data_IF_414619566411
#
_entry.id   IF_414619566411
#
_cell.length_a   1.000
_cell.length_b   1.000
_cell.length_c   1.000
_cell.angle_alpha   90.00
_cell.angle_beta   90.00
_cell.angle_gamma   90.00
#
_symmetry.space_group_name_H-M   'P 1'
#
loop_
_entity.id
_entity.type
_entity.pdbx_description
1 polymer ?
#
# COMPACT_ATOMS: atom_id res chain seq x y z
N UNK A 1 -52.68 -24.14 25.01
CA UNK A 1 -51.32 -24.78 24.28
C UNK A 1 -51.11 -24.01 22.91
N UNK A 2 -50.95 -22.92 22.24
CA UNK A 2 -50.36 -22.43 21.35
C UNK A 2 -48.86 -23.18 20.70
N UNK A 3 -49.57 -23.70 19.42
CA UNK A 3 -48.64 -24.55 18.51
C UNK A 3 -47.69 -23.18 17.92
N UNK A 4 -46.61 -23.29 17.76
CA UNK A 4 -45.35 -22.40 17.05
C UNK A 4 -45.68 -22.54 15.91
N UNK A 5 -46.20 -21.02 15.22
CA UNK A 5 -46.02 -21.24 13.11
C UNK A 5 -44.30 -20.94 13.13
N UNK A 6 -44.28 -22.23 12.35
CA UNK A 6 -42.79 -22.64 11.03
C UNK A 6 -42.85 -22.00 9.98
N UNK A 7 -41.35 -21.31 9.73
CA UNK A 7 -41.61 -20.54 8.54
C UNK A 7 -41.08 -21.20 7.64
N UNK A 8 -42.15 -21.28 6.23
CA UNK A 8 -41.36 -22.32 4.99
C UNK A 8 -39.87 -21.96 4.72
N UNK A 9 -39.08 -22.42 4.60
CA UNK A 9 -37.91 -22.32 3.62
C UNK A 9 -37.94 -22.11 2.61
N UNK A 10 -38.99 -22.36 1.27
CA UNK A 10 -39.13 -22.33 0.32
C UNK A 10 -39.70 -20.64 -0.32
N UNK A 11 -38.01 -20.35 -0.88
CA UNK A 11 -37.91 -19.18 -1.26
C UNK A 11 -36.52 -18.31 -1.20
N UNK A 12 -35.71 -19.13 -0.24
CA UNK A 12 -34.44 -18.21 -0.16
C UNK A 12 -33.06 -18.49 -1.17
N UNK A 13 -33.41 -19.69 -1.64
CA UNK A 13 -32.44 -19.99 -2.66
C UNK A 13 -33.00 -19.98 -4.23
N UNK A 14 -32.35 -18.90 -4.98
CA UNK A 14 -33.32 -18.26 -6.30
C UNK A 14 -32.08 -19.28 -6.94
N UNK A 15 -32.92 -20.12 -7.58
CA UNK A 15 -32.28 -21.15 -8.78
C UNK A 15 -31.48 -20.74 -9.74
N UNK A 16 -31.57 -19.18 -9.41
CA UNK A 16 -31.42 -18.14 -11.10
C UNK A 16 -29.80 -17.91 -10.59
N UNK A 17 -29.14 -18.15 -9.63
CA UNK A 17 -27.74 -17.82 -9.05
C UNK A 17 -26.77 -19.19 -10.02
N UNK A 18 -26.00 -18.65 -10.46
CA UNK A 18 -24.72 -19.62 -11.86
C UNK A 18 -23.68 -19.48 -10.73
N UNK A 19 -23.71 -20.40 -9.65
CA UNK A 19 -22.84 -21.05 -8.40
C UNK A 19 -21.40 -20.91 -9.26
N UNK A 20 -21.24 -21.36 -10.26
CA UNK A 20 -20.16 -21.62 -11.41
C UNK A 20 -19.99 -20.25 -12.26
N UNK A 21 -20.63 -19.51 -12.22
CA UNK A 21 -20.37 -18.00 -13.07
C UNK A 21 -21.15 -18.28 -14.83
N UNK A 22 -21.21 -17.22 -15.16
CA UNK A 22 -22.64 -17.31 -16.39
C UNK A 22 -22.11 -18.08 -17.48
N UNK A 23 -22.46 -17.99 -18.28
CA UNK A 23 -22.01 -18.65 -19.65
C UNK A 23 -20.90 -17.94 -20.45
N UNK A 24 -20.68 -16.51 -20.57
CA UNK A 24 -19.49 -15.71 -20.66
C UNK A 24 -18.51 -16.39 -20.02
N UNK A 25 -18.45 -15.78 -18.36
CA UNK A 25 -17.43 -16.59 -17.52
C UNK A 25 -16.66 -17.81 -17.67
N UNK A 26 -17.66 -18.88 -18.26
CA UNK A 26 -17.35 -20.20 -18.35
C UNK A 26 -16.66 -20.25 -19.86
N UNK A 27 -17.00 -19.45 -20.48
CA UNK A 27 -16.06 -19.51 -21.89
C UNK A 27 -14.60 -18.98 -21.69
N UNK A 28 -14.92 -17.92 -21.34
CA UNK A 28 -13.75 -16.93 -20.71
C UNK A 28 -12.37 -17.67 -19.80
N UNK A 29 -12.96 -18.64 -19.06
CA UNK A 29 -12.20 -19.80 -17.91
C UNK A 29 -12.01 -20.62 -18.52
N UNK A 30 -12.58 -21.25 -19.96
CA UNK A 30 -12.40 -22.35 -20.64
C UNK A 30 -11.06 -22.24 -21.65
N UNK A 31 -11.46 -20.88 -22.01
CA UNK A 31 -10.21 -20.57 -23.43
C UNK A 31 -8.90 -19.80 -22.43
N UNK A 32 -8.54 -19.47 -21.23
CA UNK A 32 -7.76 -19.36 -20.36
C UNK A 32 -6.88 -20.49 -20.32
N UNK A 33 -8.11 -21.44 -19.73
CA UNK A 33 -7.33 -22.70 -19.36
C UNK A 33 -6.59 -23.38 -20.77
N UNK A 34 -7.14 -22.81 -21.91
CA UNK A 34 -6.47 -23.87 -23.02
C UNK A 34 -5.44 -23.09 -23.76
N UNK A 35 -5.48 -21.73 -23.06
CA UNK A 35 -3.80 -21.31 -23.50
C UNK A 35 -3.05 -20.82 -22.54
N UNK A 36 -3.17 -21.69 -21.35
CA UNK A 36 -2.50 -21.79 -20.08
C UNK A 36 -1.36 -23.10 -20.37
N UNK A 37 0.45 -22.91 -20.16
CA UNK A 37 1.09 -23.60 -20.91
C UNK A 37 1.68 -24.20 -19.08
N UNK A 38 1.23 -25.05 -18.60
CA UNK A 38 1.61 -25.30 -17.66
C UNK A 38 3.58 -25.73 -17.29
N UNK A 39 4.18 -26.12 -18.65
CA UNK A 39 5.95 -26.64 -18.49
C UNK A 39 6.20 -24.96 -18.59
N UNK A 40 5.46 -23.59 -19.58
CA UNK A 40 6.26 -22.69 -19.14
C UNK A 40 6.45 -21.79 -17.61
N UNK A 41 4.95 -21.56 -17.02
CA UNK A 41 4.58 -21.71 -16.03
C UNK A 41 5.76 -22.15 -14.73
N UNK A 42 5.59 -23.06 -15.38
CA UNK A 42 6.63 -24.13 -13.63
C UNK A 42 8.23 -23.62 -14.18
N UNK A 43 8.62 -23.59 -15.06
CA UNK A 43 9.87 -23.07 -15.74
C UNK A 43 10.42 -21.95 -14.79
N UNK A 44 9.22 -20.68 -15.11
CA UNK A 44 9.09 -19.67 -14.59
C UNK A 44 9.39 -19.06 -13.05
N UNK A 45 8.37 -20.08 -11.99
CA UNK A 45 7.99 -19.75 -10.83
C UNK A 45 8.86 -21.28 -10.14
N UNK A 46 9.71 -22.15 -10.93
CA UNK A 46 10.76 -23.47 -10.11
C UNK A 46 11.27 -22.52 -8.93
N UNK A 47 11.96 -21.16 -9.15
CA UNK A 47 12.59 -20.65 -7.69
C UNK A 47 11.72 -19.87 -7.06
N UNK A 48 10.36 -19.87 -7.31
CA UNK A 48 9.53 -18.36 -6.32
C UNK A 48 9.06 -19.78 -4.84
N UNK A 49 10.25 -19.48 -3.96
CA UNK A 49 9.46 -19.78 -2.42
C UNK A 49 8.62 -20.31 -2.11
N UNK A 50 7.61 -19.23 -2.39
CA UNK A 50 6.44 -19.50 -2.52
C UNK A 50 5.72 -20.50 -2.91
N UNK A 51 5.78 -21.08 -4.14
CA UNK A 51 5.35 -21.93 -4.49
C UNK A 51 6.49 -23.27 -4.10
N UNK A 52 7.44 -23.33 -4.34
CA UNK A 52 7.63 -23.95 -3.05
C UNK A 52 7.64 -24.58 -1.91
N UNK A 53 6.82 -24.05 -1.09
CA UNK A 53 6.10 -23.82 -0.12
C UNK A 53 4.96 -24.24 0.21
N UNK A 54 3.63 -23.87 -0.81
CA UNK A 54 2.59 -24.37 -1.20
C UNK A 54 1.79 -25.74 -0.56
N UNK A 55 2.64 -26.66 -0.79
CA UNK A 55 2.82 -28.04 -0.69
C UNK A 55 2.86 -28.52 0.69
N UNK A 56 3.55 -27.76 1.36
CA UNK A 56 3.76 -28.12 3.04
C UNK A 56 2.36 -27.65 3.61
N UNK A 57 2.01 -25.74 3.30
CA UNK A 57 0.98 -25.07 3.98
C UNK A 57 -0.68 -25.72 3.63
N UNK A 58 -0.33 -26.38 2.73
CA UNK A 58 -1.88 -27.19 2.76
C UNK A 58 -1.96 -28.67 3.77
N UNK A 59 -0.60 -29.47 4.11
CA UNK A 59 -0.56 -29.93 4.80
C UNK A 59 -0.87 -29.24 6.52
N UNK A 60 -0.36 -28.82 6.65
CA UNK A 60 -0.13 -27.95 8.46
C UNK A 60 -1.77 -27.16 8.28
N UNK A 61 -2.34 -26.93 7.30
CA UNK A 61 -3.39 -26.26 7.44
C UNK A 61 -4.83 -27.44 7.53
N UNK A 62 -4.54 -28.47 6.69
CA UNK A 62 -5.59 -29.79 7.30
C UNK A 62 -5.28 -30.40 8.70
N UNK A 63 -4.42 -29.91 9.39
CA UNK A 63 -3.54 -30.17 10.89
C UNK A 63 -4.30 -29.60 11.96
N UNK A 64 -4.64 -28.37 11.07
CA UNK A 64 -5.11 -27.01 12.46
C UNK A 64 -6.93 -27.37 12.05
N UNK A 65 -7.37 -27.54 11.08
CA UNK A 65 -8.47 -27.79 11.16
C UNK A 65 -9.16 -28.89 11.69
N UNK A 66 -8.53 -30.35 11.42
CA UNK A 66 -8.86 -31.14 12.63
C UNK A 66 -8.96 -31.49 13.88
N UNK A 67 -8.15 -29.90 14.56
CA UNK A 67 -7.77 -29.88 16.00
C UNK A 67 -9.24 -28.85 16.54
N UNK A 68 -10.00 -28.26 15.76
CA UNK A 68 -10.59 -27.33 16.46
C UNK A 68 -12.31 -27.18 16.56
N UNK A 69 -12.90 -28.54 15.54
CA UNK A 69 -14.15 -29.15 16.40
C UNK A 69 -13.87 -30.01 17.13
N UNK A 70 -13.95 -29.60 18.64
CA UNK A 70 -14.52 -29.94 19.86
C UNK A 70 -14.69 -28.52 20.82
N UNK A 71 -16.30 -28.30 20.48
CA UNK A 71 -16.84 -28.00 22.12
C UNK A 71 -17.62 -26.33 21.73
N UNK A 72 -19.25 -26.57 22.23
CA UNK A 72 -19.91 -25.53 22.08
C UNK A 72 -20.27 -24.93 23.87
N UNK A 73 -20.48 -23.65 23.68
CA UNK A 73 -21.32 -22.81 24.86
C UNK A 73 -21.48 -21.03 24.55
N UNK A 74 -22.69 -20.70 24.00
CA UNK A 74 -22.98 -19.65 23.95
C UNK A 74 -24.43 -19.04 24.96
N UNK A 75 -24.06 -18.20 25.44
CA UNK A 75 -24.96 -17.64 26.12
C UNK A 75 -25.11 -16.13 25.91
N UNK A 76 -26.65 -15.81 25.59
CA UNK A 76 -27.04 -14.28 25.36
C UNK A 76 -28.04 -13.61 26.35
N UNK A 77 -27.80 -12.70 26.95
CA UNK A 77 -29.00 -12.08 27.13
C UNK A 77 -28.34 -10.57 27.64
N UNK A 78 -28.65 -9.57 27.12
CA UNK A 78 -30.30 -8.76 27.93
C UNK A 78 -30.52 -7.34 27.24
N UNK A 79 -31.69 -6.88 26.34
CA UNK A 79 -31.77 -6.23 25.89
C UNK A 79 -32.83 -5.03 26.68
N UNK A 80 -32.77 -3.99 26.66
CA UNK A 80 -33.86 -2.41 27.02
C UNK A 80 -34.05 -1.54 26.26
N UNK A 81 -34.58 -1.45 26.01
CA UNK A 81 -36.10 -0.65 25.11
C UNK A 81 -35.70 0.76 25.61
N UNK A 82 -35.74 2.07 24.52
CA UNK A 82 -35.87 3.31 24.99
C UNK A 82 -36.74 3.92 24.10
N UNK A 83 -38.05 5.03 24.16
CA UNK A 83 -39.13 5.29 23.07
C UNK A 83 -38.48 6.83 22.26
N UNK A 84 -39.34 6.84 21.29
CA UNK A 84 -39.13 8.26 20.51
C UNK A 84 -40.41 8.88 21.00
N UNK A 85 -40.57 9.82 20.96
CA UNK A 85 -41.18 10.97 20.86
C UNK A 85 -41.54 11.71 19.39
N UNK A 86 -42.90 11.74 19.32
CA UNK A 86 -43.36 12.86 17.97
C UNK A 86 -44.03 14.16 18.65
N UNK A 87 -43.44 14.83 17.46
CA UNK A 87 -43.34 16.70 17.24
C UNK A 87 -44.24 16.81 16.89
N UNK A 88 -45.27 17.36 17.24
CA UNK A 88 -46.42 18.15 16.27
C UNK A 88 -46.60 19.45 15.81
N UNK A 89 -46.37 19.65 14.91
CA UNK A 89 -46.30 21.56 14.29
C UNK A 89 -47.62 22.00 14.47
N UNK A 90 -47.36 23.01 15.09
CA UNK A 90 -48.41 24.15 15.05
C UNK A 90 -47.58 25.40 14.50
N UNK A 91 -48.04 25.98 13.49
CA UNK A 91 -48.24 27.25 12.82
C UNK A 91 -48.84 28.27 13.67
N UNK A 92 -48.29 29.50 13.82
CA UNK A 92 -48.91 30.81 13.75
C UNK A 92 -48.08 31.52 13.35
N UNK A 93 -48.36 32.82 12.44
CA UNK A 93 -47.47 33.89 11.75
C UNK A 93 -47.71 34.98 12.81
N UNK A 94 -46.46 35.67 13.22
CA UNK A 94 -46.81 37.08 13.62
C UNK A 94 -45.88 38.09 13.35
N UNK A 95 -45.47 39.02 12.31
CA UNK A 95 -44.41 39.83 11.76
C UNK A 95 -43.91 40.72 13.38
N UNK A 96 -42.60 41.17 12.80
CA UNK A 96 -42.03 42.22 13.16
C UNK A 96 -40.64 42.11 13.04
N UNK A 97 -39.70 43.27 12.27
CA UNK A 97 -38.31 43.77 12.50
C UNK A 97 -37.43 43.13 12.18
N UNK A 98 -36.80 42.71 11.22
CA UNK A 98 -35.25 42.78 11.61
C UNK A 98 -34.32 43.20 12.08
N UNK A 99 -34.00 43.10 13.44
CA UNK A 99 -32.50 43.87 14.27
C UNK A 99 -31.57 42.90 14.01
N UNK A 100 -30.88 43.60 12.97
CA UNK A 100 -29.63 42.71 12.69
C UNK A 100 -28.77 43.60 13.74
N UNK A 101 -28.39 44.04 14.48
CA UNK A 101 -27.69 43.67 15.42
C UNK A 101 -27.73 43.20 16.71
N UNK A 102 -28.76 42.90 16.73
CA UNK A 102 -29.42 41.81 17.99
C UNK A 102 -28.51 40.50 17.39
N UNK A 103 -28.63 40.10 15.93
CA UNK A 103 -28.55 38.74 15.51
C UNK A 103 -26.60 39.09 15.41
N UNK A 104 -25.81 39.88 15.28
CA UNK A 104 -24.52 40.04 15.42
C UNK A 104 -24.38 39.95 16.54
N UNK A 105 -24.76 40.53 17.79
CA UNK A 105 -24.21 40.28 19.02
C UNK A 105 -24.74 39.34 19.45
N UNK A 106 -25.80 38.29 19.27
CA UNK A 106 -25.89 37.29 19.57
C UNK A 106 -24.91 36.03 18.73
N UNK A 107 -24.23 36.50 17.61
CA UNK A 107 -23.27 35.50 16.82
C UNK A 107 -21.94 35.79 17.35
N UNK A 108 -21.74 36.83 17.83
CA UNK A 108 -20.38 37.08 18.72
C UNK A 108 -19.99 36.05 19.83
N UNK A 109 -21.51 36.50 20.71
CA UNK A 109 -21.61 35.77 22.13
C UNK A 109 -21.44 34.41 21.77
N UNK A 110 -22.35 33.84 20.95
CA UNK A 110 -21.97 32.20 20.40
C UNK A 110 -20.71 32.03 19.97
N UNK A 111 -19.75 32.84 19.80
CA UNK A 111 -18.76 32.85 18.98
C UNK A 111 -17.16 32.55 20.19
N UNK A 112 -17.70 33.73 21.69
CA UNK A 112 -17.05 33.35 22.75
C UNK A 112 -17.50 32.12 23.46
N UNK A 113 -18.21 32.01 23.35
CA UNK A 113 -18.68 30.19 24.20
C UNK A 113 -18.65 28.94 23.59
N UNK A 114 -18.49 28.82 22.56
CA UNK A 114 -18.03 27.60 22.23
C UNK A 114 -16.70 27.01 22.86
N UNK A 115 -17.09 26.71 23.73
CA UNK A 115 -15.91 25.32 24.23
C UNK A 115 -15.14 24.74 23.21
N UNK A 116 -13.94 24.52 23.12
CA UNK A 116 -13.11 23.84 21.91
C UNK A 116 -14.20 22.67 22.45
N UNK A 117 -14.53 22.20 21.60
CA UNK A 117 -15.20 20.83 21.39
C UNK A 117 -13.90 19.97 21.47
N UNK A 118 -13.29 19.16 22.61
CA UNK A 118 -12.24 18.35 22.39
C UNK A 118 -12.38 17.72 20.91
N UNK A 119 -11.14 18.01 20.15
CA UNK A 119 -11.27 16.98 18.81
C UNK A 119 -11.26 15.87 18.93
N UNK A 120 -12.24 14.90 18.33
CA UNK A 120 -12.89 13.80 18.67
C UNK A 120 -11.21 13.02 18.30
N UNK A 121 -10.69 12.26 19.76
CA UNK A 121 -9.69 11.44 19.54
C UNK A 121 -9.88 10.63 18.50
N UNK A 122 -8.83 10.64 17.32
CA UNK A 122 -8.61 9.88 16.14
C UNK A 122 -8.98 8.19 16.34
N UNK A 123 -9.49 7.28 15.84
CA UNK A 123 -10.34 6.47 15.69
C UNK A 123 -8.88 6.08 15.08
N UNK A 124 -8.06 4.89 15.61
CA UNK A 124 -7.01 4.66 15.65
C UNK A 124 -7.55 3.16 15.10
N UNK A 125 -6.64 2.84 13.57
CA UNK A 125 -6.98 1.42 12.52
C UNK A 125 -6.28 1.02 12.06
N UNK A 126 -5.70 -0.21 12.66
CA UNK A 126 -4.61 -1.25 12.30
C UNK A 126 -4.75 -2.60 11.14
N UNK A 127 -4.97 -2.35 9.80
CA UNK A 127 -4.87 -3.11 8.97
C UNK A 127 -4.78 -4.75 9.49
N UNK A 128 -3.73 -4.77 10.10
CA UNK A 128 -2.50 -5.94 10.82
C UNK A 128 -3.26 -6.27 11.93
N UNK A 129 -4.55 -5.82 12.59
CA UNK A 129 -5.10 -6.33 13.92
C UNK A 129 -5.09 -7.38 14.18
N UNK A 130 -4.86 -8.29 14.63
CA UNK A 130 -4.73 -9.68 15.32
C UNK A 130 -4.09 -10.43 14.45
N UNK A 131 -3.10 -9.97 13.58
CA UNK A 131 -2.03 -10.97 12.91
C UNK A 131 -0.85 -10.91 13.91
N UNK A 132 -0.46 -11.89 13.89
CA UNK A 132 0.77 -12.21 14.36
C UNK A 132 2.36 -12.17 14.18
N UNK A 133 2.10 -11.90 12.58
CA UNK A 133 3.07 -11.36 12.42
C UNK A 133 3.21 -9.33 11.88
N UNK A 134 2.25 -8.83 12.76
CA UNK A 134 2.36 -7.54 12.56
C UNK A 134 2.07 -6.68 14.51
N UNK A 135 2.56 -5.90 14.21
CA UNK A 135 2.12 -4.66 15.45
C UNK A 135 0.91 -4.56 15.57
N UNK A 136 0.58 -4.58 17.08
CA UNK A 136 -0.51 -4.47 17.47
C UNK A 136 -0.78 -3.42 18.07
N UNK A 137 -1.95 -2.68 18.63
CA UNK A 137 -3.08 -1.78 18.69
C UNK A 137 -2.62 -1.85 20.30
N UNK A 138 -1.90 -0.84 20.87
CA UNK A 138 -1.70 -0.82 22.21
C UNK A 138 -0.31 -1.66 22.83
N UNK A 139 0.33 -2.23 21.64
CA UNK A 139 1.89 -2.88 21.90
C UNK A 139 2.74 -2.14 22.45
N UNK A 140 3.88 -2.17 22.68
CA UNK A 140 4.88 -1.06 22.76
C UNK A 140 5.99 -1.33 21.36
N UNK A 141 6.88 -1.03 21.11
CA UNK A 141 7.63 -1.23 20.09
C UNK A 141 8.26 -2.21 20.97
N UNK A 142 9.01 -2.36 21.84
CA UNK A 142 10.00 -3.20 22.31
C UNK A 142 9.17 -4.67 22.21
N UNK A 143 7.90 -4.55 23.10
CA UNK A 143 7.46 -5.63 23.37
C UNK A 143 7.39 -6.35 21.55
N UNK A 144 6.52 -5.76 20.63
CA UNK A 144 6.46 -6.25 19.46
C UNK A 144 8.10 -6.60 18.57
N UNK A 145 9.29 -6.24 19.04
CA UNK A 145 10.34 -6.43 18.15
C UNK A 145 10.87 -7.89 19.30
N UNK A 146 10.40 -7.86 20.77
CA UNK A 146 10.81 -9.07 21.36
C UNK A 146 10.04 -10.51 21.12
N UNK A 147 9.06 -10.01 20.46
CA UNK A 147 8.13 -11.13 20.17
C UNK A 147 8.38 -11.29 18.41
N UNK A 148 8.65 -10.94 17.48
CA UNK A 148 8.84 -11.00 16.52
C UNK A 148 10.51 -10.47 16.03
N UNK A 149 11.22 -11.11 16.82
CA UNK A 149 12.91 -9.93 16.46
C UNK A 149 13.41 -10.47 15.06
N UNK A 150 13.37 -9.95 13.60
CA UNK A 150 13.77 -9.94 12.41
C UNK A 150 15.30 -10.69 12.27
N UNK A 151 15.80 -10.71 13.61
CA UNK A 151 17.22 -11.21 13.31
C UNK A 151 16.86 -12.93 13.51
N UNK A 152 15.73 -13.49 14.16
CA UNK A 152 15.70 -15.06 15.01
C UNK A 152 14.38 -15.28 14.26
N UNK A 153 13.38 -14.55 13.68
CA UNK A 153 12.18 -14.91 13.55
C UNK A 153 12.66 -15.71 12.47
N UNK A 154 11.90 -16.81 12.20
CA UNK A 154 12.05 -17.89 10.98
C UNK A 154 11.32 -17.08 9.84
N UNK A 155 11.59 -17.42 8.55
CA UNK A 155 10.92 -17.50 7.44
C UNK A 155 9.64 -18.32 7.23
N UNK A 156 9.96 -20.00 7.91
CA UNK A 156 8.25 -20.54 8.02
C UNK A 156 7.59 -20.01 9.01
N UNK A 157 7.89 -18.74 9.85
CA UNK A 157 6.59 -18.58 11.09
C UNK A 157 5.74 -17.70 9.78
N UNK A 158 6.55 -16.61 9.79
CA UNK A 158 6.21 -15.57 8.72
C UNK A 158 6.82 -15.01 7.93
N UNK A 159 6.18 -15.22 7.05
CA UNK A 159 6.59 -14.71 5.32
C UNK A 159 7.74 -13.04 5.03
N UNK A 160 7.14 -12.31 6.08
CA UNK A 160 6.75 -10.76 6.66
C UNK A 160 6.78 -10.45 7.96
N UNK A 161 7.13 -9.40 8.08
CA UNK A 161 7.16 -8.78 9.61
C UNK A 161 6.47 -7.20 9.68
N UNK A 162 5.29 -6.61 9.62
CA UNK A 162 4.45 -5.51 9.28
C UNK A 162 4.30 -4.93 10.15
N UNK A 163 4.53 -3.80 10.26
CA UNK A 163 3.99 -2.61 10.84
C UNK A 163 3.13 -1.66 10.09
N UNK A 164 2.13 -0.72 10.53
CA UNK A 164 1.30 -0.07 9.69
C UNK A 164 1.09 0.77 10.87
N UNK A 165 0.54 2.40 10.08
CA UNK A 165 0.53 3.31 10.79
C UNK A 165 -0.82 3.11 11.19
N UNK A 166 -1.79 3.19 12.34
CA UNK A 166 -2.86 3.51 13.02
C UNK A 166 -3.14 4.94 12.35
N UNK A 167 -2.65 5.46 12.05
CA UNK A 167 -3.35 7.28 11.76
C UNK A 167 -3.65 7.08 10.30
N UNK A 168 -5.15 6.63 10.31
CA UNK A 168 -5.92 6.35 8.83
C UNK A 168 -6.42 7.89 8.76
N UNK A 169 -6.38 8.93 7.23
CA UNK A 169 -6.71 9.48 6.87
C UNK A 169 -8.00 9.28 6.60
N UNK A 170 -9.29 9.54 7.39
CA UNK A 170 -10.18 9.05 6.96
C UNK A 170 -10.81 10.40 5.27
N UNK A 171 -9.68 10.85 4.81
CA UNK A 171 -10.64 11.72 3.52
C UNK A 171 -9.16 11.20 2.69
N UNK A 172 -9.10 10.06 2.84
CA UNK A 172 -7.76 9.63 1.82
C UNK A 172 -9.11 8.81 0.72
N UNK A 173 -9.01 9.47 -0.33
CA UNK A 173 -9.63 9.27 -1.58
C UNK A 173 -9.21 8.07 -2.02
N UNK A 174 -7.75 7.38 -2.26
CA UNK A 174 -7.15 6.48 -2.75
C UNK A 174 -7.61 5.15 -2.26
N UNK A 175 -8.66 5.26 -1.19
CA UNK A 175 -9.49 4.01 -0.74
C UNK A 175 -10.42 3.79 -1.54
N UNK A 176 -10.52 4.33 -2.53
CA UNK A 176 -11.78 4.12 -3.77
C UNK A 176 -11.20 3.05 -5.24
N UNK A 177 -10.15 3.89 -5.12
CA UNK A 177 -9.14 3.20 -6.22
C UNK A 177 -9.19 1.74 -6.31
N UNK A 178 -10.00 0.96 -7.17
CA UNK A 178 -10.25 -0.58 -7.17
C UNK A 178 -8.64 -1.32 -7.86
N UNK A 179 -7.53 -1.67 -7.06
CA UNK A 179 -6.79 -2.58 -6.91
C UNK A 179 -6.63 -3.66 -7.88
N UNK A 180 -6.69 -3.32 -8.67
CA UNK A 180 -6.85 -4.22 -10.42
C UNK A 180 -5.49 -4.39 -10.76
N UNK A 181 -4.52 -5.50 -9.30
CA UNK A 181 -3.82 -6.07 -9.79
C UNK A 181 -3.50 -7.32 -10.89
N UNK A 182 -4.80 -7.82 -11.19
CA UNK A 182 -4.48 -9.23 -12.17
C UNK A 182 -4.27 -8.82 -13.63
N UNK A 183 -5.39 -7.55 -13.68
CA UNK A 183 -5.75 -6.81 -14.78
C UNK A 183 -4.41 -6.07 -15.03
N UNK A 184 -3.39 -5.51 -13.90
CA UNK A 184 -2.31 -4.81 -14.12
C UNK A 184 -1.28 -5.87 -15.09
N UNK A 185 -1.35 -7.05 -14.10
CA UNK A 185 -0.25 -8.70 -14.75
C UNK A 185 -0.31 -9.03 -15.98
N UNK A 186 -1.52 -9.06 -16.32
CA UNK A 186 -2.13 -9.55 -17.21
C UNK A 186 -1.49 -8.21 -18.58
N UNK A 187 -2.09 -7.02 -18.41
CA UNK A 187 -1.41 -5.83 -19.63
C UNK A 187 -0.20 -5.45 -19.91
N UNK A 188 0.43 -5.51 -18.44
CA UNK A 188 1.40 -5.00 -18.40
C UNK A 188 2.35 -5.82 -18.71
N UNK A 189 2.44 -7.74 -18.77
CA UNK A 189 3.22 -8.64 -19.53
C UNK A 189 2.92 -8.54 -20.90
N UNK A 190 1.66 -7.92 -21.35
CA UNK A 190 1.41 -7.82 -22.78
C UNK A 190 2.54 -6.46 -23.02
N UNK A 191 2.43 -5.08 -22.15
CA UNK A 191 3.60 -4.32 -22.54
C UNK A 191 5.20 -4.83 -22.69
N UNK A 192 5.54 -5.42 -21.49
CA UNK A 192 6.55 -6.00 -21.61
C UNK A 192 7.07 -6.96 -22.80
N UNK A 193 5.91 -7.88 -23.47
CA UNK A 193 6.11 -8.87 -24.37
C UNK A 193 6.51 -7.75 -25.98
N UNK A 194 5.47 -7.09 -26.33
CA UNK A 194 5.88 -5.87 -27.15
C UNK A 194 6.60 -4.70 -27.05
N UNK A 195 7.77 -4.44 -26.01
CA UNK A 195 8.52 -4.10 -26.17
C UNK A 195 9.81 -5.27 -26.34
N UNK A 196 9.96 -6.28 -25.85
CA UNK A 196 11.33 -6.96 -26.26
C UNK A 196 10.88 -7.22 -28.18
N UNK A 197 9.87 -7.65 -28.68
CA UNK A 197 9.64 -7.38 -30.12
C UNK A 197 10.13 -6.17 -30.42
N UNK A 198 9.47 -5.16 -30.12
CA UNK A 198 10.09 -3.49 -30.72
C UNK A 198 11.83 -3.63 -30.52
N UNK A 199 12.09 -4.16 -29.47
CA UNK A 199 13.45 -3.98 -29.23
C UNK A 199 14.40 -5.29 -30.30
N UNK A 200 13.77 -6.11 -30.85
CA UNK A 200 14.40 -6.91 -31.57
C UNK A 200 14.21 -6.46 -33.34
N UNK A 201 13.10 -5.87 -33.32
CA UNK A 201 12.65 -4.75 -34.71
C UNK A 201 14.18 -3.80 -34.69
N UNK A 202 14.54 -3.17 -34.04
CA UNK A 202 15.10 -2.04 -34.01
C UNK A 202 16.57 -2.81 -33.71
N UNK A 203 17.22 -3.86 -33.55
CA UNK A 203 18.12 -4.36 -33.47
C UNK A 203 18.07 -5.08 -35.10
N UNK A 204 17.78 -5.75 -36.04
CA UNK A 204 17.53 -6.04 -37.05
C UNK A 204 17.29 -4.66 -37.73
N UNK A 205 16.83 -3.81 -37.68
CA UNK A 205 16.53 -2.30 -39.06
C UNK A 205 18.21 -1.96 -38.83
N UNK A 206 18.73 -1.97 -37.28
CA UNK A 206 20.39 -1.27 -37.56
C UNK A 206 21.22 -1.96 -37.69
N UNK A 207 21.11 -3.48 -37.74
CA UNK A 207 22.05 -4.43 -38.23
C UNK A 207 23.19 -4.20 -38.87
N UNK A 208 23.29 -3.43 -39.64
CA UNK A 208 24.42 -2.92 -40.58
C UNK A 208 24.24 -0.83 -40.27
N UNK A 209 23.39 -0.61 -39.49
CA UNK A 209 23.89 0.98 -39.08
C UNK A 209 24.74 1.39 -38.10
N UNK A 210 24.66 2.96 -38.26
CA UNK A 210 25.18 3.32 -36.81
C UNK A 210 24.53 3.16 -35.59
N UNK A 211 25.97 2.58 -34.40
CA UNK A 211 25.87 2.00 -33.26
C UNK A 211 24.94 3.25 -32.44
N UNK A 212 25.68 4.27 -32.80
CA UNK A 212 24.83 5.60 -31.82
C UNK A 212 23.48 5.68 -32.05
N UNK A 213 22.72 5.56 -33.37
CA UNK A 213 21.83 5.49 -33.76
C UNK A 213 20.44 4.59 -32.85
N UNK A 214 20.77 3.35 -32.86
CA UNK A 214 20.47 2.38 -32.65
C UNK A 214 20.24 2.46 -31.08
N UNK A 215 21.22 2.67 -30.22
CA UNK A 215 21.18 3.06 -28.92
C UNK A 215 20.20 4.04 -28.80
N UNK A 216 20.29 5.42 -29.40
CA UNK A 216 19.41 6.27 -29.13
C UNK A 216 18.12 5.76 -29.28
N UNK A 217 17.81 4.58 -30.11
CA UNK A 217 16.16 4.10 -30.38
C UNK A 217 15.59 3.34 -29.26
N UNK A 218 17.04 2.27 -28.72
CA UNK A 218 16.73 1.68 -27.70
C UNK A 218 16.04 2.65 -26.36
N UNK A 219 17.14 3.36 -25.97
CA UNK A 219 16.93 4.32 -24.72
C UNK A 219 15.19 4.93 -25.00
N UNK A 220 14.99 5.32 -26.30
CA UNK A 220 13.26 6.04 -26.38
C UNK A 220 12.78 4.98 -26.17
N UNK A 221 12.66 3.21 -26.69
CA UNK A 221 12.11 2.83 -26.47
C UNK A 221 12.06 2.44 -25.19
N UNK A 222 13.20 2.22 -24.21
CA UNK A 222 12.96 2.29 -22.57
C UNK A 222 12.31 2.91 -22.10
N UNK A 223 12.12 4.56 -22.43
CA UNK A 223 11.61 4.99 -21.91
C UNK A 223 10.16 5.38 -22.07
N UNK A 224 9.67 4.80 -23.75
CA UNK A 224 8.41 4.87 -23.42
C UNK A 224 7.58 3.62 -22.93
N UNK A 225 8.17 2.63 -22.48
CA UNK A 225 8.13 1.28 -22.14
C UNK A 225 7.81 1.76 -20.88
N UNK A 226 8.48 2.30 -19.77
CA UNK A 226 8.29 3.13 -18.46
C UNK A 226 7.25 3.90 -18.29
N UNK A 227 7.00 4.75 -18.93
CA UNK A 227 5.79 5.82 -19.44
C UNK A 227 4.71 4.82 -19.13
N UNK A 228 4.25 3.72 -20.44
CA UNK A 228 3.08 2.78 -20.73
C UNK A 228 3.14 2.05 -18.93
N UNK A 229 4.08 1.64 -18.44
CA UNK A 229 4.22 0.93 -16.95
C UNK A 229 3.17 1.91 -16.00
N UNK A 230 3.90 2.95 -16.01
CA UNK A 230 3.53 3.91 -14.90
C UNK A 230 1.72 4.13 -15.46
N UNK A 231 1.32 4.42 -16.39
CA UNK A 231 -0.06 4.87 -17.24
C UNK A 231 -0.87 3.92 -16.66
N UNK A 232 0.00 2.94 -16.99
CA UNK A 232 -1.15 1.36 -16.73
C UNK A 232 -1.25 1.39 -14.90
N UNK A 233 -0.22 1.38 -14.30
CA UNK A 233 -0.30 1.04 -12.96
C UNK A 233 -1.10 2.19 -11.76
N UNK A 234 -1.78 3.75 -12.58
CA UNK A 234 -2.98 4.49 -12.22
C UNK A 234 -3.87 3.86 -12.73
N UNK A 235 -3.97 3.80 -14.42
CA UNK A 235 -5.32 3.15 -14.42
C UNK A 235 -5.90 2.20 -14.15
N UNK A 236 -5.05 1.21 -13.54
CA UNK A 236 -5.11 -0.12 -12.58
C UNK A 236 -5.36 0.27 -10.78
N UNK A 237 -4.87 1.73 -10.25
CA UNK A 237 -4.70 2.07 -9.27
C UNK A 237 -3.66 1.67 -8.41
N UNK A 238 -2.43 1.13 -8.93
CA UNK A 238 -1.15 0.83 -8.14
C UNK A 238 -0.42 1.48 -8.24
N UNK A 239 -0.60 2.15 -7.05
CA UNK A 239 0.37 3.52 -7.08
C UNK A 239 0.97 3.62 -5.69
N UNK A 240 1.49 2.89 -5.21
CA UNK A 240 2.17 2.25 -3.87
C UNK A 240 3.80 2.32 -4.64
N UNK A 241 4.48 2.64 -3.41
CA UNK A 241 5.99 2.63 -3.69
C UNK A 241 7.04 2.14 -2.78
N UNK A 242 7.98 1.88 -2.59
CA UNK A 242 8.61 1.62 -1.38
C UNK A 242 10.06 1.77 -1.13
N UNK A 243 10.59 2.56 -0.40
CA UNK A 243 12.29 3.01 -0.43
C UNK A 243 12.38 1.74 0.40
N UNK A 244 13.35 0.93 -0.02
CA UNK A 244 14.27 -0.27 0.54
C UNK A 244 15.78 0.09 1.36
N UNK A 245 15.59 -0.46 2.55
CA UNK A 245 16.57 -0.40 2.88
C UNK A 245 17.59 -1.91 3.05
N UNK A 246 18.80 -2.16 3.54
CA UNK A 246 19.60 -3.38 3.72
C UNK A 246 20.63 -2.90 4.60
N UNK A 247 19.64 -2.90 5.68
CA UNK A 247 21.39 -3.13 7.12
C UNK A 247 21.36 -4.69 7.35
N UNK A 248 22.77 -4.66 7.83
CA UNK A 248 23.40 -6.11 7.83
C UNK A 248 22.86 -6.36 9.05
N UNK A 249 23.39 -7.94 9.29
CA UNK A 249 22.33 -8.40 10.30
C UNK A 249 22.34 -8.11 11.73
N UNK A 250 23.63 -7.83 12.47
CA UNK A 250 23.92 -7.20 13.44
C UNK A 250 22.91 -6.02 13.77
N UNK A 251 22.62 -5.09 12.69
CA UNK A 251 21.45 -3.93 12.88
C UNK A 251 20.37 -4.02 12.57
N UNK A 252 20.03 -5.08 12.09
CA UNK A 252 18.37 -5.28 11.55
C UNK A 252 17.61 -4.75 12.13
N UNK A 253 17.48 -5.48 13.96
CA UNK A 253 16.72 -5.32 14.68
C UNK A 253 16.67 -4.29 15.36
N UNK A 254 17.76 -3.10 15.52
CA UNK A 254 17.59 -2.05 15.88
C UNK A 254 17.43 -0.74 14.84
N UNK A 255 17.56 -0.95 13.63
CA UNK A 255 16.53 -0.20 12.70
C UNK A 255 15.76 -0.54 12.33
N UNK A 256 15.06 -1.88 12.59
CA UNK A 256 13.60 -2.32 12.06
C UNK A 256 13.08 -1.23 13.50
N UNK A 257 13.33 -1.66 14.75
CA UNK A 257 12.77 -1.29 15.71
C UNK A 257 12.74 0.55 15.42
N UNK A 258 13.15 1.36 14.94
CA UNK A 258 13.25 2.69 14.76
C UNK A 258 12.13 2.87 13.76
N UNK A 259 11.90 2.28 12.63
CA UNK A 259 11.30 2.03 11.33
C UNK A 259 9.63 2.16 11.98
N UNK A 260 9.60 0.82 12.67
CA UNK A 260 8.36 0.82 13.26
C UNK A 260 8.07 1.91 14.48
N UNK A 261 8.58 2.39 15.07
CA UNK A 261 8.47 3.21 15.65
C UNK A 261 8.38 4.86 14.83
N UNK A 262 8.55 4.93 13.88
CA UNK A 262 8.60 5.88 12.87
C UNK A 262 7.47 5.72 12.22
N UNK A 263 7.04 4.94 11.62
CA UNK A 263 5.50 4.23 11.31
C UNK A 263 4.34 4.58 11.99
N UNK A 264 4.27 3.81 13.64
CA UNK A 264 3.13 4.00 14.45
C UNK A 264 2.92 5.19 14.49
N UNK A 265 3.66 5.88 14.98
CA UNK A 265 3.71 7.70 15.15
C UNK A 265 3.66 8.30 14.21
N UNK A 266 3.30 8.13 13.15
CA UNK A 266 3.08 8.93 12.07
C UNK A 266 4.07 10.03 11.16
N UNK A 267 4.77 9.44 11.27
CA UNK A 267 6.41 9.83 10.89
C UNK A 267 6.41 9.59 9.26
N UNK A 268 6.92 8.15 9.39
CA UNK A 268 7.06 7.10 8.31
C UNK A 268 5.41 7.14 7.27
N UNK A 269 5.55 6.34 6.03
CA UNK A 269 4.37 6.21 5.25
C UNK A 269 3.48 5.19 6.02
N UNK A 270 2.91 4.73 5.28
CA UNK A 270 1.43 4.28 5.35
C UNK A 270 1.52 2.68 6.70
N UNK A 271 2.60 2.04 5.74
CA UNK A 271 3.54 0.71 5.90
C UNK A 271 4.59 0.42 6.23
N UNK A 272 5.52 -0.71 7.04
CA UNK A 272 6.90 -0.62 6.77
C UNK A 272 6.78 -2.31 6.99
N UNK A 273 7.90 -3.46 5.96
CA UNK A 273 7.81 -4.68 6.16
C UNK A 273 9.16 -5.03 6.08
N UNK A 274 9.41 -6.20 7.35
CA UNK A 274 11.33 -6.50 7.46
C UNK A 274 11.30 -7.71 6.91
N UNK A 275 12.37 -8.57 5.98
CA UNK A 275 12.33 -9.94 5.84
C UNK A 275 12.57 -10.43 6.98
N UNK A 276 12.12 -11.82 7.21
CA UNK A 276 12.24 -12.35 8.48
C UNK A 276 13.68 -13.50 8.03
N UNK A 277 14.42 -14.07 9.49
CA UNK A 277 15.29 -14.46 8.88
C UNK A 277 15.34 -16.43 8.20
N UNK A 278 15.62 -16.05 7.12
CA UNK A 278 16.27 -17.17 5.62
C UNK A 278 17.11 -17.87 6.01
N UNK A 279 17.38 -17.56 6.90
CA UNK A 279 19.35 -18.51 7.13
C UNK A 279 20.53 -18.55 5.33
N UNK A 280 19.89 -17.84 5.33
CA UNK A 280 21.50 -16.74 4.23
C UNK A 280 22.01 -15.68 5.03
N UNK A 281 23.62 -15.81 4.88
CA UNK A 281 24.38 -14.69 4.66
C UNK A 281 23.79 -12.82 4.67
N UNK A 282 23.87 -12.17 5.12
CA UNK A 282 24.22 -10.94 3.75
C UNK A 282 23.07 -9.81 5.05
N UNK A 283 22.88 -8.61 3.67
CA UNK A 283 21.96 -7.83 4.36
C UNK A 283 20.16 -8.05 4.60
N UNK A 284 19.58 -7.68 5.14
CA UNK A 284 18.39 -7.85 6.16
C UNK A 284 17.47 -6.55 5.07
N UNK A 285 16.61 -6.97 3.78
CA UNK A 285 15.33 -6.26 3.43
C UNK A 285 14.49 -5.62 4.72
N UNK A 286 14.36 -4.33 4.49
CA UNK A 286 12.96 -3.36 4.88
C UNK A 286 12.53 -2.24 3.83
N UNK A 287 11.12 -2.92 4.00
CA UNK A 287 10.94 -1.81 3.00
C UNK A 287 10.14 -1.29 3.56
N UNK A 288 9.82 0.48 3.26
CA UNK A 288 8.58 1.86 4.01
C UNK A 288 8.35 2.41 2.28
N UNK A 289 6.83 1.91 2.79
CA UNK A 289 5.86 2.31 1.72
C UNK A 289 5.71 3.75 1.76
N UNK A 290 4.89 4.01 0.73
CA UNK A 290 5.09 5.46 0.22
C UNK A 290 3.23 5.23 -0.44
N UNK A 291 2.27 6.29 -0.42
CA UNK A 291 1.00 5.62 -0.59
C UNK A 291 0.85 6.12 -1.65
N UNK A 292 1.45 7.47 -2.42
CA UNK A 292 1.86 7.23 -4.57
C UNK A 292 3.11 7.55 -4.88
N UNK A 293 3.68 7.47 -5.79
CA UNK A 293 4.87 7.05 -6.47
C UNK A 293 4.93 8.17 -6.86
N UNK A 294 4.21 8.83 -7.31
CA UNK A 294 4.16 10.23 -8.21
C UNK A 294 4.17 11.84 -7.14
N UNK A 295 3.66 10.97 -6.09
CA UNK A 295 3.63 12.33 -4.49
C UNK A 295 5.16 12.77 -4.39
N UNK A 296 5.94 13.37 -5.34
CA UNK A 296 7.25 13.25 -4.90
C UNK A 296 7.97 13.79 -3.41
N UNK A 297 6.65 14.95 -3.10
CA UNK A 297 6.58 15.33 -1.64
C UNK A 297 6.56 14.57 -0.87
N UNK A 298 5.31 13.61 -1.19
CA UNK A 298 5.83 12.66 0.03
C UNK A 298 6.82 11.23 0.13
N UNK A 299 7.27 11.44 -1.33
CA UNK A 299 8.62 10.39 -1.19
C UNK A 299 9.57 11.36 -0.79
N UNK A 300 9.96 12.57 -0.95
CA UNK A 300 11.11 13.21 -0.51
C UNK A 300 11.01 13.29 1.20
N UNK A 301 9.67 13.67 1.62
CA UNK A 301 9.68 13.45 3.48
C UNK A 301 9.72 12.52 4.05
N UNK A 302 8.93 11.36 3.36
CA UNK A 302 9.30 10.24 3.99
C UNK A 302 11.54 9.69 3.54
N UNK A 303 11.91 10.49 2.87
CA UNK A 303 13.24 9.76 2.80
C UNK A 303 13.89 10.86 3.72
N UNK A 304 13.62 12.18 3.88
CA UNK A 304 14.03 13.00 4.95
C UNK A 304 13.94 12.64 6.03
N UNK A 305 12.78 11.95 6.83
CA UNK A 305 12.32 11.76 7.93
C UNK A 305 13.87 10.45 8.28
N UNK A 306 13.25 9.39 7.08
CA UNK A 306 14.68 8.15 7.16
C UNK A 306 15.89 8.83 7.63
N UNK A 307 16.44 10.30 6.92
CA UNK A 307 18.12 10.65 7.12
C UNK A 307 17.93 11.20 8.89
N UNK A 308 16.91 11.78 8.84
CA UNK A 308 16.95 12.60 10.46
C UNK A 308 17.02 11.73 11.23
N UNK A 309 16.05 10.24 11.23
CA UNK A 309 16.20 9.36 11.91
C UNK A 309 17.75 8.17 12.27
N UNK A 310 18.46 8.99 11.25
CA UNK A 310 19.86 8.19 11.21
C UNK A 310 20.08 6.87 10.49
N UNK A 311 18.78 6.62 9.64
CA UNK A 311 18.42 5.15 8.50
C UNK A 311 19.42 5.21 7.50
N UNK A 312 19.94 6.42 7.09
CA UNK A 312 20.99 6.40 6.13
C UNK A 312 21.90 5.94 6.28
N UNK A 313 22.76 5.05 5.86
CA UNK A 313 24.09 5.04 5.92
C UNK A 313 24.75 5.77 4.49
N UNK A 314 26.12 6.27 5.77
CA UNK A 314 26.81 7.59 4.68
C UNK A 314 27.15 6.92 3.50
N UNK A 315 27.40 7.22 2.15
CA UNK A 315 28.14 6.45 1.29
C UNK A 315 27.43 5.57 0.70
N UNK A 316 25.99 5.26 1.28
CA UNK A 316 25.16 4.12 0.18
C UNK A 316 24.12 4.54 -0.14
N UNK A 317 23.85 4.51 -1.51
CA UNK A 317 22.58 5.05 -1.60
C UNK A 317 21.32 4.16 -1.24
N UNK A 318 19.94 4.41 -0.63
CA UNK A 318 19.22 3.50 -1.00
C UNK A 318 18.52 3.66 -2.12
N UNK A 319 17.29 3.05 -2.62
CA UNK A 319 16.53 2.65 -3.86
C UNK A 319 14.76 3.12 -3.79
N UNK A 320 13.82 3.80 -4.70
CA UNK A 320 12.43 3.90 -4.42
C UNK A 320 12.43 2.69 -5.59
N UNK A 321 11.22 1.97 -5.20
CA UNK A 321 10.79 0.89 -6.13
C UNK A 321 9.02 0.98 -6.11
N UNK A 322 8.42 1.54 -7.45
CA UNK A 322 7.28 1.38 -7.38
C UNK A 322 6.34 0.07 -7.38
N UNK A 323 5.43 -0.24 -6.57
CA UNK A 323 4.75 -2.01 -6.79
C UNK A 323 4.20 -1.96 -7.99
N UNK A 324 3.91 -1.48 -8.77
CA UNK A 324 4.00 -1.59 -10.69
C UNK A 324 5.39 -2.64 -10.85
N UNK A 325 6.28 -2.06 -10.61
CA UNK A 325 7.83 -2.83 -10.75
C UNK A 325 7.64 -4.17 -10.21
N UNK A 326 7.17 -4.32 -8.83
CA UNK A 326 6.86 -4.74 -8.10
C UNK A 326 6.02 -6.62 -8.65
N UNK A 327 5.44 -5.76 -9.15
CA UNK A 327 4.02 -7.00 -9.70
C UNK A 327 4.29 -7.53 -11.12
N UNK A 328 5.21 -6.46 -11.82
CA UNK A 328 5.66 -7.60 -13.04
C UNK A 328 7.47 -7.99 -13.09
N UNK A 329 7.30 -8.03 -11.90
CA UNK A 329 9.01 -9.08 -11.76
C UNK A 329 10.15 -8.23 -12.29
N UNK A 330 10.02 -6.90 -12.29
CA UNK A 330 11.06 -6.06 -12.64
C UNK A 330 11.90 -5.58 -11.65
N UNK A 331 13.08 -6.71 -11.21
CA UNK A 331 14.00 -6.71 -10.71
C UNK A 331 15.21 -6.00 -11.10
N UNK A 332 16.41 -5.85 -10.97
CA UNK A 332 17.68 -5.21 -11.62
C UNK A 332 18.18 -6.21 -12.92
N UNK A 333 17.77 -7.83 -12.67
CA UNK A 333 18.51 -8.22 -13.90
C UNK A 333 17.83 -8.21 -15.20
N UNK A 334 16.08 -8.79 -14.58
CA UNK A 334 15.10 -8.61 -15.73
C UNK A 334 14.90 -7.14 -15.69
N UNK A 335 14.63 -6.31 -15.76
CA UNK A 335 14.53 -4.81 -15.60
C UNK A 335 15.39 -4.71 -16.96
N UNK A 336 16.79 -4.90 -17.00
CA UNK A 336 18.04 -4.59 -17.97
C UNK A 336 17.75 -5.35 -18.92
N UNK A 337 17.08 -6.28 -19.57
CA UNK A 337 16.04 -6.99 -20.66
C UNK A 337 15.41 -5.81 -21.77
N UNK A 338 14.96 -5.01 -20.81
CA UNK A 338 14.04 -3.80 -21.29
C UNK A 338 14.61 -2.67 -21.46
N UNK A 339 16.02 -2.53 -20.86
CA UNK A 339 16.88 -1.18 -20.78
C UNK A 339 16.15 -0.31 -19.67
N UNK A 340 15.32 -0.70 -18.51
CA UNK A 340 14.98 -0.20 -17.37
C UNK A 340 15.78 -0.46 -16.53
N UNK A 341 15.33 1.17 -14.96
CA UNK A 341 16.07 0.54 -14.29
C UNK A 341 15.23 0.36 -12.61
N UNK A 342 15.34 -0.55 -12.40
CA UNK A 342 14.69 -1.30 -11.27
C UNK A 342 13.59 -0.74 -10.32
N UNK A 343 14.56 0.97 -10.44
CA UNK A 343 14.22 1.85 -9.22
C UNK A 343 14.10 2.88 -10.07
N UNK A 344 12.82 3.83 -9.12
CA UNK A 344 12.24 4.62 -9.94
C UNK A 344 13.05 6.62 -9.27
N UNK A 345 13.55 6.27 -7.75
CA UNK A 345 14.37 7.47 -7.81
C UNK A 345 15.52 6.62 -6.91
N UNK A 346 16.07 7.44 -6.68
CA UNK A 346 17.70 7.21 -5.77
C UNK A 346 17.40 8.30 -4.29
N UNK A 347 17.97 7.76 -3.56
CA UNK A 347 18.33 8.46 -2.11
C UNK A 347 19.09 9.53 -2.38
N UNK A 348 20.31 10.01 -3.28
CA UNK A 348 21.37 10.37 -3.51
C UNK A 348 20.36 11.90 -4.44
N UNK A 349 19.95 11.43 -5.27
CA UNK A 349 19.28 12.41 -6.55
C UNK A 349 18.23 13.13 -5.95
N UNK A 350 17.41 12.75 -5.16
CA UNK A 350 16.19 13.33 -4.61
C UNK A 350 16.95 14.03 -3.36
N UNK A 351 17.54 13.77 -2.34
CA UNK A 351 18.32 14.64 -1.84
C UNK A 351 18.98 15.64 -2.18
N UNK A 352 19.59 15.69 -3.19
CA UNK A 352 20.32 16.68 -4.36
C UNK A 352 19.48 17.81 -4.55
N UNK A 353 18.23 17.30 -5.10
CA UNK A 353 17.53 17.92 -5.60
C UNK A 353 16.64 19.10 -4.07
N UNK A 354 16.24 18.35 -2.88
CA UNK A 354 15.97 19.11 -1.77
C UNK A 354 17.13 19.99 -1.36
N UNK A 355 18.23 20.07 -1.65
CA UNK A 355 19.20 20.71 -1.33
C UNK A 355 18.76 22.04 -2.06
N UNK A 356 18.59 21.87 -3.17
CA UNK A 356 18.61 23.21 -4.58
C UNK A 356 17.54 23.52 -4.39
N UNK A 357 15.97 23.35 -3.97
CA UNK A 357 14.83 24.02 -3.65
C UNK A 357 14.93 24.75 -2.38
N UNK A 358 16.00 24.31 -1.47
CA UNK A 358 16.16 24.81 -0.16
C UNK A 358 17.10 25.72 -0.17
N UNK A 359 18.24 25.83 -1.11
CA UNK A 359 18.73 27.18 -1.49
C UNK A 359 18.22 28.21 -2.38
N UNK A 360 17.57 27.99 -2.97
CA UNK A 360 16.81 28.34 -4.14
C UNK A 360 15.64 29.77 -2.85
N UNK A 361 15.36 29.01 -2.38
CA UNK A 361 13.76 29.56 -1.23
C UNK A 361 14.64 30.67 -0.56
N UNK A 362 15.61 29.93 0.23
CA UNK A 362 16.81 31.02 1.08
C UNK A 362 17.10 32.11 0.38
N UNK A 363 17.37 32.19 -1.24
CA UNK A 363 17.49 33.65 -1.75
C UNK A 363 16.24 34.09 -1.92
N UNK A 364 15.04 33.57 -2.17
CA UNK A 364 14.08 34.33 -2.62
C UNK A 364 13.37 35.30 -1.47
N UNK A 365 13.23 34.28 0.10
CA UNK A 365 13.24 35.05 1.18
C UNK A 365 14.60 36.24 1.49
N UNK A 366 15.38 36.22 1.22
CA UNK A 366 16.55 37.30 1.23
C UNK A 366 16.51 38.56 0.84
N UNK A 367 16.16 37.81 -0.94
CA UNK A 367 15.45 39.20 -1.63
C UNK A 367 14.28 39.63 -1.02
N UNK A 368 13.34 39.27 -0.53
CA UNK A 368 12.36 39.56 -0.25
C UNK A 368 12.31 40.32 1.15
N UNK A 369 13.16 40.06 1.62
CA UNK A 369 13.41 40.97 2.70
C UNK A 369 14.28 42.20 2.69
N UNK A 370 15.73 41.93 1.81
CA UNK A 370 15.97 43.17 1.02
C UNK A 370 15.22 44.38 0.68
N UNK A 371 13.73 43.83 -0.36
CA UNK A 371 12.79 44.87 -0.87
C UNK A 371 11.97 45.72 0.04
N UNK A 372 11.63 45.06 1.11
CA UNK A 372 11.26 45.40 2.29
C UNK A 372 11.71 46.56 3.27
N UNK A 373 13.06 46.64 2.76
CA UNK A 373 13.86 47.60 3.33
C UNK A 373 14.39 49.10 2.69
N UNK A 374 13.93 48.67 1.16
CA UNK A 374 13.89 49.99 0.55
C UNK A 374 12.62 50.49 -0.32
#
# INVERSE_FOLDING_TARGET
MVEADMVSGDGWISDDSSFYGDVEDQIQLHSVCASFNPKRSWSTQKADLNVLLAPSRTRSQSQKMSAMELDPEYDASTAKEAAEPKLTMNHSAADFSFDRRAMEEARLARRGQQKRDTSPTPVLFNPGQGSPDAWQLGESVDDFVGRLPPLSTSVFTCTWIWAHNPYVDVRDKNKVVSHRVDDFRTRGSELLGQSLQAREQLQSKYLQGPKAMLTKSLNAESKALQQRINDLAIECGILSGKWMLFPKLEEVTAVWKKVVDGVINNRLGPTAKVAPDEGKPGDRLICIYTKDFRDEDDVSRVLLELETMGLLTSGRSIYYKSDAFTYLDLYKQTASEYGLQASLYTSFKMMAAAKVTKASSSTVRKQQSLNSYF
#
